data_IF_719322213940
#
_entry.id   IF_719322213940
#
_cell.length_a   1.000
_cell.length_b   1.000
_cell.length_c   1.000
_cell.angle_alpha   90.00
_cell.angle_beta   90.00
_cell.angle_gamma   90.00
#
_symmetry.space_group_name_H-M   'P 1'
#
loop_
_entity.id
_entity.type
_entity.pdbx_description
1 polymer ?
#
# COMPACT_ATOMS: atom_id res chain seq x y z
N UNK A 1 -16.65 0.49 -33.01
CA UNK A 1 -16.88 1.51 -31.05
C UNK A 1 -15.89 2.54 -31.50
N UNK A 2 -16.50 3.15 -30.80
CA UNK A 2 -15.84 4.92 -31.44
C UNK A 2 -14.68 4.95 -30.28
N UNK A 3 -13.58 5.71 -30.92
CA UNK A 3 -12.87 6.38 -30.12
C UNK A 3 -13.19 7.77 -29.44
N UNK A 4 -13.28 7.46 -27.82
CA UNK A 4 -13.48 8.88 -27.37
C UNK A 4 -13.34 9.42 -26.19
N UNK A 5 -12.82 10.38 -25.65
CA UNK A 5 -12.02 10.71 -24.62
C UNK A 5 -12.57 10.16 -23.04
N UNK A 6 -11.70 9.98 -21.89
CA UNK A 6 -12.16 9.23 -20.95
C UNK A 6 -12.52 7.39 -21.08
N UNK A 7 -12.43 6.75 -22.19
CA UNK A 7 -12.26 5.60 -22.56
C UNK A 7 -11.41 4.97 -22.35
N UNK A 8 -11.07 3.86 -21.60
CA UNK A 8 -9.53 2.77 -21.81
C UNK A 8 -9.52 1.57 -22.30
N UNK A 9 -8.77 1.92 -23.18
CA UNK A 9 -7.80 0.50 -23.64
C UNK A 9 -7.10 -0.29 -23.21
N UNK A 10 -7.04 -1.25 -23.68
CA UNK A 10 -6.33 -2.50 -22.66
C UNK A 10 -5.67 -3.04 -24.29
N UNK A 11 -4.74 -3.24 -24.39
CA UNK A 11 -3.62 -4.07 -25.38
C UNK A 11 -3.49 -5.19 -25.16
N UNK A 12 -3.14 -6.06 -26.05
CA UNK A 12 -2.42 -7.76 -25.95
C UNK A 12 -1.46 -7.76 -26.78
N UNK A 13 -0.73 -9.13 -26.10
CA UNK A 13 0.44 -9.69 -26.93
C UNK A 13 -0.21 -11.20 -27.88
N UNK A 14 0.33 -11.74 -29.20
CA UNK A 14 0.16 -12.13 -29.90
C UNK A 14 -0.95 -13.57 -28.94
N UNK A 15 -0.10 -13.85 -27.28
CA UNK A 15 -0.81 -14.49 -26.93
C UNK A 15 -2.52 -14.26 -25.99
N UNK A 16 -2.63 -13.29 -26.55
CA UNK A 16 -3.86 -12.40 -25.96
C UNK A 16 -3.99 -11.94 -24.56
N UNK A 17 -2.77 -11.78 -23.60
CA UNK A 17 -2.33 -11.37 -22.40
C UNK A 17 -2.65 -10.03 -22.56
N UNK A 18 -2.98 -9.23 -21.19
CA UNK A 18 -3.07 -7.71 -21.26
C UNK A 18 -1.71 -7.65 -21.34
N UNK A 19 -0.83 -6.37 -21.98
CA UNK A 19 0.80 -5.87 -21.47
C UNK A 19 0.77 -4.79 -21.36
N UNK A 20 -0.88 -3.91 -21.90
CA UNK A 20 -0.66 -2.53 -21.38
C UNK A 20 -2.22 -1.93 -21.02
N UNK A 21 -2.45 -1.12 -20.57
CA UNK A 21 -3.68 -0.65 -20.48
C UNK A 21 -3.57 0.99 -20.28
N UNK A 22 -4.39 1.80 -21.18
CA UNK A 22 -4.42 3.16 -21.21
C UNK A 22 -5.64 3.90 -21.05
N UNK A 23 -5.35 4.98 -20.67
CA UNK A 23 -6.79 6.06 -20.52
C UNK A 23 -6.55 6.63 -21.80
N UNK A 24 -7.45 7.80 -22.41
CA UNK A 24 -7.64 8.35 -23.68
C UNK A 24 -7.97 9.63 -22.91
N UNK A 25 -7.03 10.68 -22.27
CA UNK A 25 -7.35 11.94 -21.64
C UNK A 25 -8.24 12.97 -22.27
N UNK A 26 -7.41 12.93 -24.16
CA UNK A 26 -7.93 14.32 -24.89
C UNK A 26 -7.71 13.81 -26.24
N UNK A 27 -8.59 13.87 -26.88
CA UNK A 27 -8.63 13.90 -28.67
C UNK A 27 -8.64 15.25 -29.52
N UNK A 28 -7.58 15.16 -30.39
CA UNK A 28 -7.60 16.72 -31.18
C UNK A 28 -8.65 17.28 -32.00
N UNK A 29 -9.26 18.27 -32.28
CA UNK A 29 -10.43 18.40 -33.05
C UNK A 29 -10.26 17.88 -34.62
N UNK A 30 -8.86 17.69 -35.16
CA UNK A 30 -8.65 17.63 -36.30
C UNK A 30 -7.92 15.64 -36.38
N UNK A 31 -8.05 15.15 -35.16
CA UNK A 31 -8.01 13.38 -35.17
C UNK A 31 -6.80 13.18 -35.13
N UNK A 32 -5.55 14.03 -35.18
CA UNK A 32 -4.14 13.71 -35.43
C UNK A 32 -3.70 13.23 -34.13
N UNK A 33 -4.20 13.88 -33.05
CA UNK A 33 -3.18 13.60 -32.24
C UNK A 33 -3.69 12.97 -30.86
N UNK A 34 -3.59 12.32 -29.50
CA UNK A 34 -4.50 11.96 -28.78
C UNK A 34 -3.33 11.82 -27.76
N UNK A 35 -4.23 12.73 -26.32
CA UNK A 35 -3.30 12.45 -25.29
C UNK A 35 -3.64 11.27 -24.28
N UNK A 36 -3.22 10.27 -23.78
CA UNK A 36 -3.07 9.02 -23.15
C UNK A 36 -2.32 9.10 -22.06
N UNK A 37 -2.65 8.19 -20.91
CA UNK A 37 -2.12 8.06 -19.74
C UNK A 37 -1.84 6.37 -19.29
N UNK A 38 -0.93 5.92 -19.04
CA UNK A 38 -0.78 4.66 -18.61
C UNK A 38 -0.88 4.14 -16.99
N UNK A 39 -2.27 3.29 -17.45
CA UNK A 39 -3.11 2.87 -15.87
C UNK A 39 -2.59 1.68 -15.14
N UNK A 40 -1.64 0.96 -15.80
CA UNK A 40 -0.86 0.45 -14.62
C UNK A 40 0.57 0.90 -14.21
N UNK A 41 0.89 1.88 -14.27
CA UNK A 41 2.12 2.71 -13.72
C UNK A 41 1.26 3.95 -12.90
N UNK A 42 1.67 4.01 -11.71
CA UNK A 42 0.73 4.94 -10.72
C UNK A 42 2.08 6.22 -10.85
N UNK A 43 2.72 6.36 -11.67
CA UNK A 43 3.74 7.17 -11.56
C UNK A 43 3.41 7.93 -13.02
N UNK A 44 3.12 7.11 -13.85
CA UNK A 44 2.90 7.87 -15.23
C UNK A 44 2.41 9.23 -15.35
N UNK A 45 2.49 9.99 -16.65
CA UNK A 45 2.03 11.16 -16.75
C UNK A 45 1.53 11.13 -18.56
N UNK A 46 0.76 11.84 -18.68
CA UNK A 46 -0.13 11.94 -20.11
C UNK A 46 1.22 12.40 -20.88
N UNK A 47 0.71 11.57 -22.29
CA UNK A 47 2.03 11.20 -23.75
C UNK A 47 0.84 11.75 -24.35
N UNK A 48 1.76 12.02 -25.74
CA UNK A 48 0.83 12.28 -26.93
C UNK A 48 1.10 11.07 -27.89
N UNK A 49 -0.21 10.62 -28.46
CA UNK A 49 0.45 9.22 -29.29
C UNK A 49 -0.60 9.91 -30.80
N UNK A 50 -0.16 9.23 -31.86
CA UNK A 50 -0.96 9.20 -33.17
C UNK A 50 -2.32 8.82 -32.77
N UNK A 51 -3.26 9.84 -33.72
CA UNK A 51 -4.91 8.99 -33.66
C UNK A 51 -5.20 7.58 -33.90
N UNK A 52 -4.34 7.54 -35.34
CA UNK A 52 -4.33 6.71 -36.64
C UNK A 52 -3.83 5.24 -35.62
N UNK A 53 -2.49 5.42 -35.15
CA UNK A 53 -2.33 4.35 -34.26
C UNK A 53 -2.94 3.57 -32.91
N UNK A 54 -4.11 4.18 -32.60
CA UNK A 54 -4.84 3.28 -31.98
C UNK A 54 -6.21 2.92 -33.01
N UNK A 55 -6.21 3.48 -34.01
CA UNK A 55 -7.43 2.91 -34.74
C UNK A 55 -6.53 1.54 -35.20
N UNK A 56 -5.65 1.61 -35.72
CA UNK A 56 -4.91 0.59 -36.04
C UNK A 56 -4.89 -0.54 -35.07
N UNK A 57 -4.22 -0.16 -34.21
CA UNK A 57 -4.47 -1.11 -33.11
C UNK A 57 -5.48 -1.91 -32.50
N UNK A 58 -6.98 -1.19 -32.85
CA UNK A 58 -8.01 -1.61 -32.83
C UNK A 58 -8.59 -2.35 -34.21
N UNK A 59 -8.21 -1.58 -35.08
CA UNK A 59 -8.30 -2.80 -36.21
C UNK A 59 -7.67 -3.94 -36.23
N UNK A 60 -6.40 -3.71 -35.95
CA UNK A 60 -5.79 -5.42 -36.13
C UNK A 60 -6.18 -6.46 -34.79
N UNK A 61 -7.20 -5.86 -33.97
CA UNK A 61 -7.57 -6.70 -32.69
C UNK A 61 -6.12 -6.29 -31.40
N UNK A 62 -5.42 -5.83 -31.81
CA UNK A 62 -4.32 -5.59 -31.14
C UNK A 62 -4.52 -5.02 -29.22
N UNK A 63 -5.92 -4.13 -29.39
CA UNK A 63 -6.57 -3.43 -28.68
C UNK A 63 -7.76 -3.47 -28.86
N UNK A 64 -8.34 -3.02 -27.35
CA UNK A 64 -9.78 -3.30 -27.15
C UNK A 64 -9.96 -2.05 -26.21
N UNK A 65 -11.80 -1.34 -26.44
CA UNK A 65 -11.98 -0.51 -25.71
C UNK A 65 -12.96 -1.31 -24.75
N UNK A 66 -12.46 -0.91 -23.28
CA UNK A 66 -13.18 -1.54 -22.23
C UNK A 66 -14.57 -0.76 -22.21
N UNK A 67 -15.76 -1.66 -22.34
CA UNK A 67 -17.00 -0.81 -21.43
C UNK A 67 -17.49 -0.04 -20.36
N UNK A 68 -16.65 -1.08 -19.48
CA UNK A 68 -17.00 -0.36 -18.06
C UNK A 68 -15.15 -0.24 -17.91
N UNK A 69 -15.24 0.80 -17.07
CA UNK A 69 -14.20 1.45 -16.78
C UNK A 69 -13.53 1.07 -15.05
N UNK A 70 -12.50 0.28 -14.85
CA UNK A 70 -12.71 -0.45 -13.95
C UNK A 70 -11.30 0.23 -12.61
N UNK A 71 -11.16 1.52 -13.47
CA UNK A 71 -10.57 2.47 -12.58
C UNK A 71 -11.23 3.91 -12.42
N UNK A 72 -12.03 3.94 -12.60
CA UNK A 72 -12.97 4.68 -11.94
C UNK A 72 -13.56 4.34 -10.62
N UNK A 73 -13.12 5.49 -9.78
CA UNK A 73 -14.19 5.23 -8.36
C UNK A 73 -15.49 5.77 -8.65
N UNK A 74 -15.86 4.46 -8.88
CA UNK A 74 -17.50 4.90 -8.05
C UNK A 74 -17.60 4.51 -7.21
N UNK A 75 -17.98 5.94 -6.79
CA UNK A 75 -18.94 5.85 -5.23
C UNK A 75 -19.58 5.03 -4.99
N UNK A 76 -20.00 3.71 -4.88
CA UNK A 76 -20.71 2.89 -4.53
C UNK A 76 -21.06 2.66 -2.81
N UNK A 77 -22.60 3.21 -2.57
CA UNK A 77 -23.49 2.81 -1.48
C UNK A 77 -23.26 3.45 -0.40
N UNK A 78 -22.46 4.30 -0.04
CA UNK A 78 -22.10 4.72 1.23
C UNK A 78 -21.52 6.17 0.81
N UNK A 79 -22.52 7.22 1.24
CA UNK A 79 -22.17 8.89 1.16
C UNK A 79 -20.87 8.87 1.78
N UNK A 80 -19.84 9.59 1.31
CA UNK A 80 -18.41 9.78 1.74
C UNK A 80 -18.41 10.63 3.28
N UNK A 81 -17.79 10.28 4.22
CA UNK A 81 -17.89 11.53 5.22
C UNK A 81 -17.46 12.78 4.89
N UNK A 82 -17.98 13.64 6.09
CA UNK A 82 -17.77 15.32 5.66
C UNK A 82 -16.36 15.45 5.39
N UNK A 83 -15.62 14.47 6.15
CA UNK A 83 -13.84 14.80 6.36
C UNK A 83 -13.13 14.51 4.64
N UNK A 84 -14.03 13.36 4.36
CA UNK A 84 -13.23 12.97 3.20
C UNK A 84 -13.37 13.56 2.05
N UNK A 85 -14.85 14.38 2.57
CA UNK A 85 -15.31 15.45 1.13
C UNK A 85 -14.90 16.99 1.32
N UNK A 86 -14.76 17.00 2.67
CA UNK A 86 -13.47 18.50 2.58
C UNK A 86 -12.31 18.01 1.78
N UNK A 87 -11.30 16.72 1.83
CA UNK A 87 -9.89 16.52 1.79
C UNK A 87 -10.35 16.92 0.18
N UNK A 88 -11.18 15.96 -0.67
CA UNK A 88 -11.81 16.02 -1.71
C UNK A 88 -11.62 17.22 -2.61
N UNK A 89 -12.55 18.09 -1.95
CA UNK A 89 -12.50 20.16 -2.36
C UNK A 89 -11.19 20.48 -2.11
N UNK A 90 -10.33 20.25 -1.30
CA UNK A 90 -9.21 20.55 -1.02
C UNK A 90 -8.05 20.17 -2.30
N UNK A 91 -8.32 19.37 -2.55
CA UNK A 91 -7.78 18.37 -3.57
C UNK A 91 -8.33 18.80 -4.79
N UNK A 92 -9.02 19.22 -5.52
CA UNK A 92 -9.67 19.90 -6.44
C UNK A 92 -9.26 21.34 -6.58
N UNK A 93 -9.45 21.85 -5.51
CA UNK A 93 -9.10 23.59 -5.28
C UNK A 93 -7.69 23.69 -5.62
N UNK A 94 -6.89 22.53 -5.46
CA UNK A 94 -5.45 22.34 -5.94
C UNK A 94 -4.70 22.14 -7.42
N UNK A 95 -5.95 21.61 -7.96
CA UNK A 95 -5.51 21.40 -9.44
C UNK A 95 -6.69 21.70 -10.45
N UNK A 96 -7.64 22.13 -9.91
CA UNK A 96 -8.96 22.98 -10.86
C UNK A 96 -7.99 23.49 -11.86
N UNK A 97 -7.33 25.03 -11.71
CA UNK A 97 -6.86 25.43 -12.85
C UNK A 97 -5.91 25.58 -13.40
N UNK A 98 -5.79 23.88 -13.38
CA UNK A 98 -4.69 23.28 -14.66
C UNK A 98 -5.77 22.80 -15.29
N UNK A 99 -6.29 22.09 -14.88
CA UNK A 99 -7.76 20.88 -15.17
C UNK A 99 -8.32 21.21 -16.70
N UNK A 100 -8.68 22.57 -16.38
CA UNK A 100 -9.25 23.45 -17.46
C UNK A 100 -8.18 23.90 -18.10
N UNK A 101 -6.92 23.80 -18.55
CA UNK A 101 -6.41 24.24 -19.20
C UNK A 101 -5.68 23.23 -20.34
N UNK A 102 -6.87 22.56 -21.15
CA UNK A 102 -6.70 21.61 -21.99
C UNK A 102 -6.88 22.24 -23.15
N UNK A 103 -6.30 21.60 -24.52
CA UNK A 103 -4.91 20.39 -24.12
C UNK A 103 -3.85 20.86 -23.33
N UNK A 104 -3.15 22.14 -23.09
CA UNK A 104 -1.90 22.43 -22.73
C UNK A 104 -1.01 21.49 -21.72
N UNK A 105 -2.29 21.33 -20.28
CA UNK A 105 -1.69 20.56 -19.04
C UNK A 105 -1.09 19.34 -19.40
N UNK A 106 -1.30 18.83 -20.63
CA UNK A 106 -0.75 17.15 -21.38
C UNK A 106 0.54 17.16 -21.87
N UNK A 107 0.71 18.10 -22.16
CA UNK A 107 1.69 19.18 -22.82
C UNK A 107 3.05 18.99 -21.74
N UNK A 108 4.42 18.30 -21.51
CA UNK A 108 5.61 17.99 -20.62
C UNK A 108 5.95 19.37 -20.17
N UNK A 109 6.24 20.44 -21.27
CA UNK A 109 6.55 21.56 -20.65
C UNK A 109 6.09 22.54 -20.77
N UNK A 110 4.59 22.55 -21.17
CA UNK A 110 3.71 23.75 -20.93
C UNK A 110 3.16 23.44 -19.31
N UNK A 111 2.91 22.21 -19.19
CA UNK A 111 2.24 21.66 -17.66
C UNK A 111 3.84 22.14 -16.40
N UNK A 112 4.68 21.70 -16.87
CA UNK A 112 6.34 22.05 -15.84
C UNK A 112 6.26 23.97 -15.57
N UNK A 113 5.97 24.47 -16.90
CA UNK A 113 5.43 25.97 -16.43
C UNK A 113 4.46 26.31 -15.92
N UNK A 114 3.34 25.81 -16.42
CA UNK A 114 2.49 26.26 -15.37
C UNK A 114 2.13 25.90 -13.78
N UNK A 115 2.59 24.79 -13.81
CA UNK A 115 2.72 24.22 -11.97
C UNK A 115 4.15 25.48 -10.89
N UNK A 116 5.02 25.64 -11.83
CA UNK A 116 6.25 26.54 -11.18
C UNK A 116 5.27 27.86 -11.06
N UNK A 117 4.58 28.91 -11.95
CA UNK A 117 4.31 29.82 -12.09
C UNK A 117 3.03 29.76 -10.93
N UNK A 118 2.18 28.85 -10.92
CA UNK A 118 1.46 28.37 -9.74
C UNK A 118 1.87 28.59 -8.26
N UNK A 119 3.23 27.83 -8.01
CA UNK A 119 4.02 27.61 -6.81
C UNK A 119 4.64 29.24 -7.02
N UNK A 120 4.82 30.01 -7.40
CA UNK A 120 5.69 31.20 -7.15
C UNK A 120 4.03 31.91 -6.72
N UNK A 121 3.04 32.01 -7.38
CA UNK A 121 2.30 32.98 -7.09
C UNK A 121 1.51 32.30 -6.06
N UNK A 122 1.74 31.29 -5.00
CA UNK A 122 1.47 30.84 -3.94
C UNK A 122 2.30 31.02 -2.63
N UNK A 123 3.45 30.85 -3.12
CA UNK A 123 4.31 31.55 -2.39
C UNK A 123 3.89 33.56 -2.24
N UNK A 124 3.95 33.99 -3.23
CA UNK A 124 3.95 35.48 -2.65
C UNK A 124 2.85 35.40 -1.91
N UNK A 125 1.39 35.07 -1.46
CA UNK A 125 0.83 34.79 -0.81
C UNK A 125 0.93 34.12 0.64
N UNK A 126 2.15 33.58 0.74
CA UNK A 126 2.40 32.69 1.96
C UNK A 126 1.85 31.24 2.27
N UNK A 127 1.21 30.61 1.16
CA UNK A 127 0.83 29.60 1.00
C UNK A 127 1.88 28.84 0.59
N UNK A 128 2.24 27.44 1.68
CA UNK A 128 3.51 26.78 0.90
C UNK A 128 2.77 25.63 0.18
N UNK A 129 3.28 25.53 -1.32
CA UNK A 129 2.10 24.42 -2.06
C UNK A 129 3.86 23.56 -2.54
N UNK A 130 3.70 22.12 -2.38
CA UNK A 130 4.50 21.38 -2.87
C UNK A 130 3.99 20.92 -4.78
N UNK A 131 5.24 20.92 -5.58
CA UNK A 131 5.40 20.45 -6.65
C UNK A 131 4.66 18.87 -6.73
N UNK A 132 5.59 18.02 -5.97
CA UNK A 132 5.03 17.04 -5.84
C UNK A 132 3.18 16.76 -5.54
N UNK A 133 2.80 17.37 -4.66
CA UNK A 133 1.33 17.03 -4.47
C UNK A 133 0.54 17.53 -5.57
N UNK A 134 0.66 18.60 -6.00
CA UNK A 134 0.37 18.83 -7.35
C UNK A 134 0.40 17.75 -8.67
N UNK A 135 1.00 17.31 -8.87
CA UNK A 135 1.61 16.15 -9.44
C UNK A 135 0.65 14.96 -9.21
N UNK A 136 0.40 14.55 -8.01
CA UNK A 136 0.16 13.04 -7.18
C UNK A 136 -1.65 13.55 -7.30
N UNK A 137 -2.12 14.56 -7.11
CA UNK A 137 -3.47 15.26 -7.54
C UNK A 137 -3.53 15.07 -8.99
N UNK A 138 -2.97 15.20 -9.82
CA UNK A 138 -3.54 15.41 -11.75
C UNK A 138 -3.21 13.92 -11.61
N UNK A 139 -2.69 13.15 -11.54
CA UNK A 139 -1.94 11.95 -11.60
C UNK A 139 -3.86 11.37 -11.16
N UNK A 140 -3.73 11.37 -9.93
CA UNK A 140 -4.83 10.72 -9.40
C UNK A 140 -6.30 11.10 -9.98
N UNK A 141 -6.44 12.16 -10.63
CA UNK A 141 -7.62 12.72 -11.25
C UNK A 141 -7.92 12.11 -12.89
N UNK A 142 -6.44 11.87 -13.05
CA UNK A 142 -6.47 11.34 -14.79
C UNK A 142 -6.59 9.68 -14.63
N UNK A 143 -5.93 9.29 -14.09
CA UNK A 143 -5.92 7.74 -13.50
C UNK A 143 -7.52 7.15 -13.37
N UNK A 144 -8.11 7.96 -12.44
CA UNK A 144 -9.64 8.16 -12.01
C UNK A 144 -10.43 8.39 -12.36
N UNK A 145 -10.51 8.96 -14.08
CA UNK A 145 -11.37 8.84 -14.81
C UNK A 145 -11.73 10.57 -14.71
N UNK A 146 -11.06 11.38 -14.50
CA UNK A 146 -11.45 13.16 -15.01
C UNK A 146 -12.55 13.43 -14.49
N UNK A 147 -12.42 12.96 -12.89
CA UNK A 147 -14.22 13.42 -12.35
C UNK A 147 -13.33 13.53 -10.83
N UNK A 148 -13.81 15.11 -10.52
CA UNK A 148 -13.92 15.53 -8.74
C UNK A 148 -14.22 14.17 -7.63
N UNK A 149 -14.83 13.35 -8.20
CA UNK A 149 -14.61 11.66 -7.44
C UNK A 149 -13.77 10.98 -7.25
N UNK A 150 -12.58 11.16 -8.25
CA UNK A 150 -11.70 10.09 -8.18
C UNK A 150 -10.18 10.89 -7.16
N UNK A 151 -10.39 12.33 -6.76
CA UNK A 151 -9.76 12.79 -5.90
C UNK A 151 -10.12 11.82 -4.12
N UNK A 152 -11.28 11.28 -4.00
CA UNK A 152 -12.03 10.94 -2.89
C UNK A 152 -10.96 9.88 -2.06
N UNK A 153 -10.62 10.06 -1.00
CA UNK A 153 -9.53 9.10 -0.65
C UNK A 153 -10.06 7.66 -0.29
N UNK A 154 -9.65 6.78 -0.74
CA UNK A 154 -9.96 5.30 -0.08
C UNK A 154 -9.50 4.82 1.20
N UNK A 155 -10.42 5.11 1.89
CA UNK A 155 -10.00 4.45 3.39
C UNK A 155 -10.43 3.50 3.72
N UNK A 156 -11.14 2.62 2.40
CA UNK A 156 -11.59 0.74 2.54
C UNK A 156 -9.83 0.22 2.67
N UNK A 157 -8.67 0.53 2.22
CA UNK A 157 -7.99 -0.16 1.47
C UNK A 157 -6.80 0.52 2.51
N UNK A 158 -7.33 1.21 3.54
CA UNK A 158 -6.43 2.32 4.56
C UNK A 158 -6.49 1.12 6.06
N UNK A 159 -5.39 0.35 6.42
CA UNK A 159 -5.31 -0.02 7.41
C UNK A 159 -5.87 0.92 8.67
N UNK A 160 -7.20 0.58 10.02
CA UNK A 160 -7.48 1.29 10.84
C UNK A 160 -7.16 0.84 11.83
N UNK A 161 -7.04 2.13 13.10
CA UNK A 161 -6.51 1.97 14.05
C UNK A 161 -7.13 0.13 15.23
N UNK A 162 -6.31 -0.53 15.28
CA UNK A 162 -6.38 -1.91 16.38
C UNK A 162 -6.67 -2.86 14.92
N UNK A 163 -7.12 -2.91 13.45
CA UNK A 163 -7.02 -3.83 12.31
C UNK A 163 -5.45 -4.26 12.11
N UNK A 164 -5.92 -5.74 12.39
CA UNK A 164 -4.51 -6.54 12.09
C UNK A 164 -4.42 -6.32 10.70
N UNK A 165 -2.80 -5.79 10.18
CA UNK A 165 -2.39 -6.30 8.78
C UNK A 165 -2.33 -7.11 8.20
N UNK A 166 -2.34 -8.29 7.72
CA UNK A 166 -2.22 -9.11 6.98
C UNK A 166 -1.12 -9.48 6.08
N UNK A 167 -0.07 -9.88 6.18
CA UNK A 167 0.67 -9.77 4.84
C UNK A 167 0.36 -10.42 3.65
N UNK A 168 0.55 -9.70 2.43
CA UNK A 168 0.35 -10.40 1.35
C UNK A 168 1.35 -11.11 1.55
N UNK A 169 1.81 -12.28 0.47
CA UNK A 169 2.59 -13.21 0.73
C UNK A 169 4.47 -12.93 0.21
N UNK A 170 4.89 -13.54 1.06
CA UNK A 170 6.63 -13.08 0.56
C UNK A 170 6.91 -11.99 0.90
N UNK A 171 5.71 -11.21 1.51
CA UNK A 171 6.61 -9.60 1.55
C UNK A 171 6.55 -9.40 3.11
N UNK A 172 7.72 -9.13 3.57
CA UNK A 172 8.46 -8.98 4.94
C UNK A 172 7.74 -7.61 5.42
N UNK A 173 7.17 -7.30 6.36
CA UNK A 173 6.48 -6.19 6.99
C UNK A 173 7.60 -5.35 7.55
N UNK A 174 7.64 -4.08 7.78
CA UNK A 174 8.76 -3.37 8.38
C UNK A 174 9.66 -2.85 7.23
N UNK A 175 10.51 -1.66 8.19
CA UNK A 175 11.92 -1.16 7.17
C UNK A 175 12.88 -2.75 6.44
N UNK A 176 13.03 -2.17 5.35
CA UNK A 176 13.98 -3.65 4.78
C UNK A 176 15.45 -3.06 5.92
N UNK A 177 16.30 -3.95 6.39
CA UNK A 177 17.77 -3.90 6.87
C UNK A 177 18.64 -3.48 5.33
N UNK A 178 19.41 -2.76 6.34
CA UNK A 178 20.37 -1.63 4.76
C UNK A 178 20.86 -2.97 4.20
N UNK A 179 21.00 -4.04 5.06
CA UNK A 179 22.21 -5.44 4.51
C UNK A 179 21.64 -5.96 3.28
N UNK A 180 20.49 -6.06 3.12
CA UNK A 180 19.30 -6.30 2.00
C UNK A 180 19.58 -6.07 0.79
N UNK A 181 20.20 -4.11 0.50
CA UNK A 181 20.76 -3.36 -0.58
C UNK A 181 22.05 -4.01 -1.01
N UNK A 182 23.15 -4.52 -0.22
CA UNK A 182 24.17 -5.29 -0.54
C UNK A 182 24.14 -6.77 -1.29
N UNK A 183 23.15 -7.59 -0.43
CA UNK A 183 22.98 -8.91 -0.41
C UNK A 183 21.16 -9.09 -0.85
N UNK A 184 20.63 -8.92 -1.29
CA UNK A 184 19.21 -9.30 -2.33
C UNK A 184 18.78 -10.82 -1.70
N UNK A 185 19.59 -11.31 -1.49
CA UNK A 185 19.04 -12.80 -0.68
C UNK A 185 18.87 -12.87 0.35
N UNK A 186 19.68 -11.65 1.80
CA UNK A 186 19.56 -11.64 2.75
C UNK A 186 18.19 -12.28 3.54
N UNK A 187 18.13 -12.98 4.31
CA UNK A 187 16.54 -13.72 4.82
C UNK A 187 16.40 -12.30 6.20
N UNK A 188 15.44 -11.30 5.47
CA UNK A 188 15.08 -10.70 6.34
C UNK A 188 14.05 -10.66 7.76
N UNK A 189 14.27 -12.41 8.20
CA UNK A 189 13.18 -12.51 9.08
C UNK A 189 11.57 -12.84 8.80
N UNK A 190 10.85 -13.17 9.75
CA UNK A 190 9.49 -13.89 9.79
C UNK A 190 8.77 -12.55 9.99
N UNK A 191 7.68 -13.06 9.40
CA UNK A 191 6.51 -12.43 9.12
C UNK A 191 5.56 -13.10 10.41
N UNK A 192 4.66 -12.23 11.91
CA UNK A 192 4.04 -12.91 12.75
C UNK A 192 2.57 -13.67 11.88
N UNK A 193 2.97 -14.85 12.33
CA UNK A 193 1.24 -15.50 12.13
C UNK A 193 0.52 -15.54 12.81
N UNK A 194 -0.71 -16.09 12.50
CA UNK A 194 -1.67 -16.04 13.70
C UNK A 194 -1.60 -17.21 14.63
N UNK A 195 -0.70 -18.08 13.94
CA UNK A 195 -0.42 -19.20 14.52
C UNK A 195 0.68 -19.17 15.60
N UNK A 196 1.92 -18.29 15.36
CA UNK A 196 2.69 -17.71 15.81
C UNK A 196 1.89 -16.89 17.39
N UNK A 197 0.99 -15.99 16.80
CA UNK A 197 0.53 -15.75 18.39
C UNK A 197 -0.46 -16.33 19.03
N UNK A 198 -0.69 -17.27 18.56
CA UNK A 198 -1.46 -18.57 19.82
C UNK A 198 -0.48 -18.96 20.20
N UNK A 199 0.94 -19.34 20.06
CA UNK A 199 1.91 -19.80 20.53
C UNK A 199 2.32 -18.95 21.55
N UNK A 200 2.46 -18.04 21.26
CA UNK A 200 2.77 -16.33 22.04
C UNK A 200 1.87 -16.74 23.45
N UNK A 201 0.55 -16.93 23.18
CA UNK A 201 -0.53 -16.61 24.27
C UNK A 201 -0.46 -17.66 25.25
N UNK A 202 0.25 -19.19 24.55
CA UNK A 202 0.37 -19.56 25.60
C UNK A 202 1.83 -20.50 26.13
N UNK A 203 2.69 -19.85 25.72
CA UNK A 203 4.11 -19.36 26.75
C UNK A 203 3.56 -18.26 27.38
N UNK A 204 2.88 -17.48 26.90
CA UNK A 204 3.03 -16.17 28.42
C UNK A 204 1.73 -16.82 29.48
N UNK A 205 1.12 -17.67 29.29
CA UNK A 205 0.36 -17.78 30.06
C UNK A 205 1.00 -19.35 31.26
N UNK A 206 1.97 -20.25 30.03
CA UNK A 206 1.89 -21.15 30.80
C UNK A 206 3.81 -20.92 31.80
N UNK A 207 4.33 -19.68 31.06
CA UNK A 207 5.69 -19.80 31.54
C UNK A 207 6.06 -18.09 32.29
N UNK A 208 5.08 -17.47 31.65
CA UNK A 208 5.82 -15.92 32.30
C UNK A 208 3.78 -15.26 33.25
N UNK A 209 2.78 -15.80 33.01
CA UNK A 209 1.78 -15.60 33.97
C UNK A 209 1.40 -16.46 35.36
N UNK A 210 2.92 -16.87 35.91
CA UNK A 210 3.35 -17.46 37.47
C UNK A 210 3.52 -16.92 38.66
N UNK A 211 3.28 -17.29 39.55
CA UNK A 211 3.85 -16.69 41.03
C UNK A 211 5.53 -17.09 40.42
N UNK A 212 5.93 -18.12 40.05
CA UNK A 212 7.32 -17.53 39.82
C UNK A 212 8.20 -16.51 39.44
N UNK A 213 7.18 -15.90 39.10
CA UNK A 213 7.76 -14.12 38.29
C UNK A 213 8.32 -14.11 37.57
N UNK A 214 8.86 -14.81 36.75
CA UNK A 214 9.92 -15.18 35.56
C UNK A 214 9.93 -14.05 34.53
N UNK A 215 11.25 -13.80 33.95
CA UNK A 215 11.30 -12.65 33.06
C UNK A 215 10.09 -13.02 31.81
N UNK A 216 9.75 -11.95 31.23
CA UNK A 216 9.04 -12.33 30.00
C UNK A 216 9.95 -12.95 28.40
N UNK A 217 11.08 -12.56 29.00
CA UNK A 217 12.36 -13.26 28.09
C UNK A 217 12.42 -14.52 28.10
N UNK A 218 12.27 -15.15 29.69
CA UNK A 218 12.64 -16.58 29.97
C UNK A 218 10.91 -17.35 29.15
N UNK A 219 10.21 -16.68 29.63
CA UNK A 219 8.75 -17.22 28.44
C UNK A 219 8.85 -16.90 27.03
N UNK A 220 9.65 -16.40 26.17
CA UNK A 220 10.17 -16.74 24.78
C UNK A 220 11.05 -17.39 25.14
N UNK A 221 12.42 -17.29 25.36
CA UNK A 221 13.04 -19.04 25.47
C UNK A 221 12.37 -19.69 25.28
N UNK A 222 11.71 -20.44 26.37
CA UNK A 222 10.59 -21.10 26.81
C UNK A 222 10.03 -22.03 25.55
N UNK A 223 9.57 -20.96 24.56
CA UNK A 223 8.48 -21.21 23.29
C UNK A 223 9.55 -21.56 22.40
N UNK A 224 10.54 -20.92 22.42
CA UNK A 224 11.17 -21.57 21.08
C UNK A 224 12.20 -22.67 21.27
N UNK A 225 12.73 -23.20 22.63
CA UNK A 225 12.37 -24.55 22.27
C UNK A 225 11.47 -25.75 22.51
N UNK A 226 9.93 -25.45 23.19
CA UNK A 226 9.23 -26.46 22.85
C UNK A 226 8.52 -26.45 21.87
N UNK A 227 8.00 -24.94 21.03
CA UNK A 227 7.33 -24.89 19.88
C UNK A 227 7.89 -24.80 18.32
N UNK A 228 9.11 -24.27 18.42
CA UNK A 228 9.88 -24.09 17.10
C UNK A 228 11.22 -24.56 16.92
N UNK A 229 11.40 -25.92 17.65
CA UNK A 229 12.30 -26.83 17.47
C UNK A 229 12.02 -27.64 16.01
N UNK A 230 12.96 -28.29 15.87
CA UNK A 230 13.17 -29.37 14.80
C UNK A 230 13.22 -30.38 15.02
N UNK A 231 14.23 -31.00 16.33
CA UNK A 231 14.15 -32.28 16.83
C UNK A 231 14.94 -31.97 17.88
N UNK A 232 15.61 -33.23 18.44
CA UNK A 232 16.24 -33.19 19.32
C UNK A 232 17.73 -34.07 19.37
N UNK A 233 18.89 -33.74 20.04
CA UNK A 233 20.19 -34.60 20.11
C UNK A 233 20.45 -34.37 21.64
N UNK A 234 21.31 -35.66 21.81
CA UNK A 234 21.62 -36.12 23.15
C UNK A 234 23.11 -35.51 23.44
N UNK A 235 23.12 -34.65 24.15
CA UNK A 235 24.54 -34.45 24.33
C UNK A 235 25.01 -34.69 25.82
N UNK A 236 25.79 -35.40 26.13
CA UNK A 236 26.19 -35.93 27.88
C UNK A 236 24.83 -36.49 28.77
N UNK A 237 23.86 -36.92 28.04
CA UNK A 237 22.81 -37.65 28.74
C UNK A 237 21.53 -36.42 28.48
N UNK A 238 21.90 -34.93 28.33
CA UNK A 238 21.06 -34.28 28.28
C UNK A 238 20.41 -34.10 26.75
N UNK A 239 19.04 -34.25 26.93
CA UNK A 239 17.91 -34.03 25.78
C UNK A 239 17.99 -32.10 25.29
N UNK A 240 18.60 -32.08 24.05
CA UNK A 240 18.87 -30.35 23.61
C UNK A 240 18.40 -30.05 22.30
N UNK A 241 17.49 -29.39 22.38
CA UNK A 241 16.67 -29.02 21.45
C UNK A 241 17.33 -28.35 19.80
N UNK A 242 17.01 -28.97 18.69
CA UNK A 242 17.81 -28.72 17.54
C UNK A 242 17.08 -27.12 16.90
N UNK A 243 17.24 -26.35 17.01
CA UNK A 243 16.72 -24.67 16.20
C UNK A 243 16.57 -24.83 15.18
N UNK A 244 15.75 -24.27 14.01
CA UNK A 244 16.28 -23.88 13.16
C UNK A 244 17.31 -22.25 12.74
N UNK A 245 17.67 -21.77 11.75
CA UNK A 245 18.79 -20.74 11.77
C UNK A 245 17.34 -19.43 12.27
N UNK A 246 18.27 -18.86 13.50
CA UNK A 246 17.94 -17.82 14.06
C UNK A 246 16.87 -16.46 13.31
N UNK A 247 17.28 -16.87 11.61
CA UNK A 247 16.37 -15.66 10.72
C UNK A 247 14.82 -15.98 10.41
N UNK A 248 14.60 -17.28 10.82
CA UNK A 248 13.55 -17.97 10.38
C UNK A 248 12.83 -18.29 11.87
N UNK A 249 13.16 -17.15 13.12
CA UNK A 249 12.40 -17.64 14.04
C UNK A 249 11.76 -16.20 14.42
N UNK A 250 10.37 -16.40 14.89
CA UNK A 250 9.77 -14.94 15.80
C UNK A 250 11.44 -14.34 16.69
N UNK A 251 11.23 -12.96 16.70
CA UNK A 251 12.10 -12.56 17.85
C UNK A 251 11.83 -11.87 18.85
N UNK A 252 12.66 -11.55 20.10
CA UNK A 252 11.98 -11.51 21.13
C UNK A 252 11.27 -10.04 21.10
N UNK A 253 11.74 -9.03 20.50
CA UNK A 253 11.24 -7.38 20.07
C UNK A 253 9.56 -8.15 19.56
N UNK A 254 9.25 -8.42 18.45
CA UNK A 254 8.09 -8.96 17.86
C UNK A 254 6.79 -9.61 19.28
N UNK A 255 7.12 -10.80 19.65
CA UNK A 255 7.08 -11.78 20.91
C UNK A 255 6.82 -10.52 22.36
N UNK A 256 7.46 -9.64 22.59
CA UNK A 256 7.60 -8.65 23.43
C UNK A 256 6.36 -7.56 23.20
N UNK A 257 6.45 -6.87 21.67
CA UNK A 257 5.38 -5.97 21.39
C UNK A 257 3.84 -6.30 20.99
N UNK A 258 3.71 -7.94 21.49
CA UNK A 258 2.25 -8.36 20.82
C UNK A 258 2.18 -8.66 21.95
N UNK A 259 2.78 -9.37 23.33
CA UNK A 259 2.23 -9.32 24.26
C UNK A 259 1.97 -7.61 25.48
N UNK A 260 2.84 -6.22 24.53
CA UNK A 260 2.37 -5.64 25.36
C UNK A 260 1.14 -4.73 24.74
N UNK A 261 0.80 -5.32 23.27
CA UNK A 261 -0.46 -4.64 22.30
C UNK A 261 -1.75 -5.65 23.01
N UNK A 262 -1.75 -7.12 23.66
CA UNK A 262 -2.80 -7.60 23.86
C UNK A 262 -3.04 -7.30 25.07
N UNK A 263 -1.94 -7.56 26.34
CA UNK A 263 -1.93 -7.13 27.43
C UNK A 263 -3.11 -6.91 27.71
N UNK A 264 -4.05 -7.28 29.14
CA UNK A 264 -4.61 -6.56 30.11
C UNK A 264 -4.24 -6.64 31.42
N UNK A 265 -3.59 -5.42 32.01
CA UNK A 265 -2.12 -5.17 32.48
C UNK A 265 -2.79 -5.34 34.37
N UNK A 266 -4.40 -5.41 34.69
CA UNK A 266 -4.67 -5.59 35.97
C UNK A 266 -4.71 -7.18 36.03
N UNK A 267 -5.35 -8.28 34.61
CA UNK A 267 -4.95 -9.68 34.85
C UNK A 267 -3.76 -10.18 34.96
N UNK A 268 -2.90 -9.31 33.99
CA UNK A 268 -1.40 -9.39 34.00
C UNK A 268 -0.82 -9.53 35.28
N UNK A 269 -1.19 -8.74 35.94
CA UNK A 269 -1.09 -8.48 37.93
C UNK A 269 -1.25 -9.50 38.53
N UNK A 270 -2.52 -9.58 38.41
CA UNK A 270 -3.42 -10.45 39.19
C UNK A 270 -2.78 -11.95 39.27
N UNK A 271 -2.61 -12.63 37.83
CA UNK A 271 -2.02 -13.80 37.97
C UNK A 271 -0.43 -14.17 38.52
N UNK A 272 0.27 -12.96 38.60
CA UNK A 272 1.67 -13.44 38.96
C UNK A 272 2.20 -12.63 40.48
N UNK A 273 0.89 -12.00 40.58
CA UNK A 273 1.12 -11.29 42.16
C UNK A 273 -0.17 -11.85 43.54
N UNK A 274 -0.82 -12.12 42.57
CA UNK A 274 -2.23 -12.69 43.75
C UNK A 274 -3.09 -11.25 43.86
N UNK A 275 -4.24 -11.65 44.50
CA UNK A 275 -5.84 -10.65 43.89
C UNK A 275 -5.08 -9.40 45.92
N UNK A 276 -4.38 -9.83 46.12
CA UNK A 276 -4.10 -9.48 47.72
C UNK A 276 -3.10 -8.16 47.73
N UNK A 277 -1.99 -7.88 46.38
CA UNK A 277 -1.59 -7.43 46.54
C UNK A 277 -2.03 -6.14 45.23
N UNK A 278 -3.04 -6.13 45.04
CA UNK A 278 -3.80 -5.24 43.65
C UNK A 278 -4.26 -3.47 44.31
N UNK A 279 -4.07 -3.68 45.65
CA UNK A 279 -4.66 -2.50 46.46
C UNK A 279 -3.78 -1.39 46.09
#
# INVERSE_FOLDING_TARGET
>A
MEIIENKVIEYFDDERRVIRTERILWISPDKQQVAIINLDNKSSLPEWIRYQSIEEDLSSKKGRILEVDPYSQIVLMEEPSRKNLQSRDKAWSLIHDFVIEEPDIYDSRLRGTMINEYIARMEAKNVKVHKTQIYRKLRQYWLGGKTKTALLCDFRNCGGPGKSRVSKTGIKRGRKPAVTVLDPNHIVGVNITEEDLQLFRLAITRHYHTRKKNPLKYAYDRMIYEFYNIGYVYENGIKVPILPPSETLPRFEQFKYYYYKERKVKESLKKRYGERNLI
#
